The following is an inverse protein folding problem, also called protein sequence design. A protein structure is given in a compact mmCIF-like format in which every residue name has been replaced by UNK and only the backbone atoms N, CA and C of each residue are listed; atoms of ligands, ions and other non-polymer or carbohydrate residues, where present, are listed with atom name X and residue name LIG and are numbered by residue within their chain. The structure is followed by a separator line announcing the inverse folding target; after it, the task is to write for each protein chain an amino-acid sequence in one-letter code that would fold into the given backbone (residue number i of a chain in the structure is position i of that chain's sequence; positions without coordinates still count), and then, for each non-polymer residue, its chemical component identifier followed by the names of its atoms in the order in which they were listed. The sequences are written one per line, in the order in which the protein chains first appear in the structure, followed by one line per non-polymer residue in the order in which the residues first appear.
data_IF_183841912549
#
_entry.id   IF_183841912549
#
_cell.length_a   1.000
_cell.length_b   1.000
_cell.length_c   1.000
_cell.angle_alpha   90.00
_cell.angle_beta   90.00
_cell.angle_gamma   90.00
#
_symmetry.space_group_name_H-M   'P 1'
#
loop_
_entity.id
_entity.type
_entity.pdbx_description
1 polymer ?
#
# COMPACT_ATOMS: atom_id res chain seq x y z
N UNK A 1 -7.75 -3.80 -2.63
CA UNK A 1 -9.07 -4.12 -1.88
C UNK A 1 -9.02 -5.18 -3.12
N UNK A 2 -9.02 -5.30 -4.46
CA UNK A 2 -9.83 -6.20 -5.08
C UNK A 2 -9.07 -7.67 -5.30
N UNK A 3 -7.79 -7.84 -4.45
CA UNK A 3 -7.31 -9.13 -4.51
C UNK A 3 -8.25 -10.31 -3.25
N UNK A 4 -8.23 -9.23 -1.78
CA UNK A 4 -8.74 -9.72 -0.75
C UNK A 4 -10.69 -9.77 -1.26
N UNK A 5 -11.01 -9.48 -2.00
CA UNK A 5 -12.70 -9.58 -2.31
C UNK A 5 -12.28 -10.90 -3.30
N UNK A 6 -11.16 -11.09 -4.28
CA UNK A 6 -11.21 -12.15 -5.19
C UNK A 6 -10.94 -13.40 -4.29
N UNK A 7 -10.44 -13.16 -3.06
CA UNK A 7 -9.88 -14.53 -2.39
C UNK A 7 -10.97 -15.08 -1.43
N UNK A 8 -12.25 -13.91 -1.25
CA UNK A 8 -13.36 -14.34 -0.39
C UNK A 8 -12.97 -14.34 0.88
N UNK A 9 -12.29 -13.11 1.17
CA UNK A 9 -11.80 -13.25 2.68
C UNK A 9 -12.33 -12.10 3.52
N UNK A 10 -12.51 -12.76 4.60
CA UNK A 10 -13.24 -11.84 5.30
C UNK A 10 -12.10 -10.29 5.68
N UNK A 11 -12.85 -9.54 5.66
CA UNK A 11 -11.92 -8.18 5.90
C UNK A 11 -12.60 -7.15 6.67
N UNK A 12 -12.10 -5.62 7.00
CA UNK A 12 -12.56 -4.51 7.39
C UNK A 12 -11.49 -3.55 6.75
N UNK A 13 -12.33 -2.63 5.97
CA UNK A 13 -11.47 -1.72 5.83
C UNK A 13 -11.30 -0.62 7.25
N UNK A 14 -10.12 0.50 7.39
CA UNK A 14 -9.97 1.31 8.12
C UNK A 14 -9.47 2.27 7.33
N UNK A 15 -9.90 3.40 7.60
CA UNK A 15 -9.73 4.95 7.55
C UNK A 15 -8.15 5.08 7.23
N UNK A 16 -7.14 4.80 8.02
CA UNK A 16 -5.39 4.96 7.55
C UNK A 16 -4.59 4.24 7.91
N UNK A 17 -3.36 3.82 8.16
CA UNK A 17 -2.49 3.04 8.18
C UNK A 17 -2.01 3.07 9.30
N UNK A 18 -2.26 3.96 10.50
CA UNK A 18 -1.47 3.37 11.29
C UNK A 18 -2.76 2.93 12.51
N UNK A 19 -3.86 3.10 12.09
CA UNK A 19 -5.09 2.58 12.81
C UNK A 19 -4.83 1.18 12.52
N UNK A 20 -4.42 0.65 10.94
CA UNK A 20 -4.61 -0.51 10.84
C UNK A 20 -3.40 -1.36 11.35
N UNK A 21 -2.16 -0.63 11.37
CA UNK A 21 -0.99 -1.34 12.05
C UNK A 21 -1.42 -1.02 13.67
N UNK A 22 -1.72 -0.17 14.50
CA UNK A 22 -1.78 -0.88 16.10
C UNK A 22 -3.14 -1.86 16.19
N UNK A 23 -4.21 -1.93 15.31
CA UNK A 23 -5.08 -3.03 15.47
C UNK A 23 -4.25 -4.38 14.91
N UNK A 24 -2.60 -4.55 14.33
CA UNK A 24 -2.51 -5.69 14.45
C UNK A 24 -1.17 -5.70 15.34
N UNK A 25 -0.47 -5.05 15.90
CA UNK A 25 0.15 -5.03 17.15
C UNK A 25 -0.31 -5.15 18.14
N UNK A 26 -1.65 -4.44 18.46
CA UNK A 26 -2.39 -5.02 19.36
C UNK A 26 -3.16 -6.30 19.00
N UNK A 27 -3.18 -7.24 18.01
CA UNK A 27 -3.45 -8.79 18.16
C UNK A 27 -4.86 -9.20 17.64
N UNK A 28 -5.42 -7.56 17.34
CA UNK A 28 -7.17 -7.74 16.87
C UNK A 28 -6.87 -8.18 16.05
N UNK A 29 -6.22 -8.22 14.68
CA UNK A 29 -6.46 -9.04 13.67
C UNK A 29 -4.93 -10.04 13.40
N UNK A 30 -5.11 -10.94 12.46
CA UNK A 30 -4.33 -11.26 11.77
C UNK A 30 -3.35 -10.69 11.10
N UNK A 31 -3.56 -10.80 10.48
CA UNK A 31 -3.01 -9.59 8.91
C UNK A 31 -3.12 -8.30 8.70
N UNK A 32 -2.47 -7.30 7.89
CA UNK A 32 -2.87 -6.24 7.21
C UNK A 32 -2.42 -6.28 5.55
N UNK A 33 -3.21 -5.52 5.03
CA UNK A 33 -3.08 -6.07 3.49
C UNK A 33 -2.75 -4.73 2.90
N UNK A 34 -1.83 -3.99 2.21
CA UNK A 34 -1.50 -2.75 1.82
C UNK A 34 -0.32 -2.97 1.23
N UNK A 35 0.09 -1.74 0.28
CA UNK A 35 1.27 -0.46 -0.38
C UNK A 35 2.39 -1.58 0.51
N UNK A 36 3.37 -2.24 -0.33
CA UNK A 36 4.36 -2.50 0.33
C UNK A 36 5.64 -1.69 0.96
N UNK A 37 5.96 -0.87 0.13
CA UNK A 37 6.72 0.53 0.33
C UNK A 37 6.26 1.05 1.54
N UNK A 38 5.03 1.64 1.60
CA UNK A 38 4.47 2.33 2.48
C UNK A 38 4.26 1.79 3.97
N UNK A 39 3.82 -0.06 3.70
CA UNK A 39 3.80 -1.21 5.13
C UNK A 39 5.74 -0.92 5.86
N UNK A 40 6.11 -1.00 4.63
CA UNK A 40 7.86 -1.19 5.17
C UNK A 40 8.20 0.46 5.97
N UNK A 41 7.92 1.46 5.33
CA UNK A 41 8.21 2.82 6.41
C UNK A 41 7.98 2.86 7.23
N UNK A 42 6.59 2.96 7.60
CA UNK A 42 6.18 2.74 9.05
C UNK A 42 6.13 1.65 9.63
N UNK A 43 6.32 0.73 9.18
CA UNK A 43 7.20 -0.56 10.20
C UNK A 43 8.65 -0.38 10.64
N UNK A 44 9.41 0.40 9.80
CA UNK A 44 10.63 0.60 10.32
C UNK A 44 10.71 1.58 10.99
N UNK A 45 9.88 2.77 11.25
CA UNK A 45 9.62 3.83 11.93
C UNK A 45 9.17 3.65 13.38
N UNK A 46 7.98 3.01 13.35
CA UNK A 46 7.14 3.07 14.23
C UNK A 46 7.13 1.56 15.05
N UNK A 47 6.92 0.30 14.55
CA UNK A 47 6.45 -1.20 14.87
C UNK A 47 8.18 -2.16 14.63
N UNK A 48 9.05 -1.55 14.35
CA UNK A 48 10.89 -2.29 14.13
C UNK A 48 10.91 -3.10 15.23
N UNK A 49 10.82 -4.87 14.90
CA UNK A 49 11.02 -5.39 15.29
C UNK A 49 9.73 -6.91 16.35
N UNK A 50 8.69 -6.06 16.11
CA UNK A 50 7.48 -6.15 16.60
C UNK A 50 6.14 -7.03 15.40
N UNK A 51 6.35 -6.00 14.28
CA UNK A 51 5.85 -6.52 13.27
C UNK A 51 6.51 -6.82 11.96
N UNK A 52 6.17 -7.38 10.84
CA UNK A 52 6.86 -7.36 9.57
C UNK A 52 6.33 -8.11 8.29
N UNK A 53 7.22 -6.96 7.51
CA UNK A 53 6.00 -7.76 5.74
C UNK A 53 6.49 -8.64 5.09
N UNK A 54 5.32 -9.68 4.97
CA UNK A 54 5.83 -11.05 4.47
C UNK A 54 6.66 -10.67 3.57
N UNK A 55 6.95 -11.53 2.73
CA UNK A 55 8.01 -12.32 1.55
C UNK A 55 6.72 -12.24 0.37
N UNK A 56 6.72 -11.73 -1.09
CA UNK A 56 5.20 -11.42 -1.40
C UNK A 56 4.83 -10.53 -2.00
N UNK A 57 3.89 -10.26 -3.21
CA UNK A 57 2.95 -9.71 -3.62
C UNK A 57 1.91 -9.84 -4.36
N UNK A 58 0.72 -9.75 -3.92
CA UNK A 58 -0.56 -9.94 -4.24
C UNK A 58 -0.84 -9.46 -5.72
N UNK A 59 -0.73 -8.31 -5.89
CA UNK A 59 -1.30 -7.54 -7.08
C UNK A 59 0.21 -7.02 -7.50
N UNK A 60 0.77 -6.74 -8.47
CA UNK A 60 2.01 -5.38 -8.88
C UNK A 60 1.00 -4.38 -9.43
N UNK A 61 1.24 -3.41 -8.51
CA UNK A 61 0.58 -1.98 -8.82
C UNK A 61 1.75 -1.06 -9.24
N UNK A 62 1.74 -0.48 -10.56
CA UNK A 62 2.58 0.05 -11.18
C UNK A 62 1.98 2.25 -10.76
N UNK A 63 2.84 2.59 -10.46
CA UNK A 63 2.19 3.82 -9.74
C UNK A 63 2.60 5.08 -10.89
N UNK A 64 1.83 5.64 -10.87
CA UNK A 64 1.21 6.66 -11.60
C UNK A 64 1.23 8.39 -11.69
N UNK A 65 1.92 9.27 -12.27
CA UNK A 65 1.20 10.47 -11.79
C UNK A 65 -0.38 10.47 -12.73
N UNK A 66 -1.33 10.78 -11.85
CA UNK A 66 -2.38 11.37 -12.38
C UNK A 66 -2.51 13.04 -13.09
N UNK A 67 -2.60 13.09 -14.47
CA UNK A 67 -2.80 14.37 -15.40
C UNK A 67 -4.67 14.39 -15.37
N UNK A 68 -5.49 15.11 -16.11
CA UNK A 68 -5.87 15.22 -16.52
C UNK A 68 -6.24 14.86 -18.09
N UNK A 69 -7.29 14.67 -18.25
CA UNK A 69 -7.95 14.49 -19.86
C UNK A 69 -7.25 15.63 -20.43
N UNK A 70 -6.19 15.03 -21.59
CA UNK A 70 -6.10 16.09 -22.64
C UNK A 70 -4.78 17.27 -22.10
N UNK A 71 -3.95 17.00 -20.91
CA UNK A 71 -3.17 17.78 -20.15
C UNK A 71 -2.16 17.95 -21.48
N UNK A 72 -1.53 19.08 -21.34
CA UNK A 72 -0.15 19.26 -22.21
C UNK A 72 1.09 19.12 -21.52
N UNK A 73 0.60 18.44 -20.46
CA UNK A 73 2.30 18.02 -19.34
C UNK A 73 2.49 16.74 -19.42
N UNK A 74 1.42 15.77 -20.22
CA UNK A 74 1.66 14.56 -19.79
C UNK A 74 2.81 14.13 -20.65
N UNK A 75 3.54 14.80 -22.37
CA UNK A 75 4.07 14.40 -23.06
C UNK A 75 5.97 14.96 -21.96
N UNK A 76 5.76 16.30 -21.49
CA UNK A 76 6.95 16.83 -21.31
C UNK A 76 7.41 16.36 -19.71
N UNK A 77 6.22 15.33 -19.15
CA UNK A 77 6.26 15.00 -17.74
C UNK A 77 6.73 13.89 -18.15
N UNK A 78 6.50 12.78 -18.73
CA UNK A 78 7.12 11.82 -19.50
C UNK A 78 8.67 11.62 -19.77
N UNK A 79 9.30 12.76 -20.42
CA UNK A 79 10.29 12.91 -20.89
C UNK A 79 11.18 13.12 -19.84
N UNK A 80 10.83 13.80 -19.05
CA UNK A 80 11.51 14.30 -17.61
C UNK A 80 12.04 13.16 -16.61
N UNK A 81 10.79 11.99 -16.28
CA UNK A 81 10.90 10.99 -15.87
C UNK A 81 12.08 9.73 -16.26
N UNK A 82 12.03 9.70 -17.68
CA UNK A 82 12.61 9.25 -18.21
C UNK A 82 14.27 9.49 -18.61
N UNK A 83 14.29 10.48 -18.17
CA UNK A 83 15.78 10.79 -18.26
C UNK A 83 16.55 11.33 -17.14
#
# INVERSE_FOLDING_TARGET
IRWLESEHLPFRSVSDIEAALETLAAGRVDAVVYDAPILRYEIHNAYRGSLQVLPGSFDRQDYGIGLPSDSPLREPLNRLLLA
#
